data_IF_673001284015
#
_entry.id   IF_673001284015
#
_cell.length_a   1.000
_cell.length_b   1.000
_cell.length_c   1.000
_cell.angle_alpha   90.00
_cell.angle_beta   90.00
_cell.angle_gamma   90.00
#
_symmetry.space_group_name_H-M   'P 1'
#
loop_
_entity.id
_entity.type
_entity.pdbx_description
1 polymer ?
#
# COMPACT_ATOMS: atom_id res chain seq x y z
N UNK A 1 -0.53 -42.93 6.39
CA UNK A 1 0.94 -41.69 5.31
C UNK A 1 0.29 -40.26 5.96
N UNK A 2 0.98 -39.55 6.71
CA UNK A 2 0.56 -38.12 6.44
C UNK A 2 1.59 -37.54 5.57
N UNK A 3 0.91 -36.95 4.95
CA UNK A 3 1.26 -36.10 3.90
C UNK A 3 1.76 -34.92 4.36
N UNK A 4 2.66 -34.22 4.81
CA UNK A 4 2.98 -33.50 5.51
C UNK A 4 3.30 -32.18 4.19
N UNK A 5 2.41 -31.11 4.77
CA UNK A 5 2.08 -30.03 3.15
C UNK A 5 3.70 -29.63 3.64
N UNK A 6 4.71 -29.97 2.26
CA UNK A 6 5.70 -29.29 2.56
C UNK A 6 5.48 -28.00 1.88
N UNK A 7 5.94 -26.91 3.12
CA UNK A 7 5.61 -25.53 2.59
C UNK A 7 7.09 -25.04 2.38
N UNK A 8 7.31 -25.08 1.00
CA UNK A 8 8.13 -24.33 0.02
C UNK A 8 8.34 -23.04 0.15
N UNK A 9 8.94 -22.47 1.41
CA UNK A 9 9.41 -21.62 1.56
C UNK A 9 10.21 -20.73 0.74
N UNK A 10 9.67 -20.06 -0.19
CA UNK A 10 10.38 -18.99 -1.28
C UNK A 10 10.74 -18.11 -0.70
N UNK A 11 12.09 -18.04 -0.40
CA UNK A 11 12.97 -17.33 0.37
C UNK A 11 13.05 -16.05 -0.16
N UNK A 12 13.17 -15.48 -0.73
CA UNK A 12 13.13 -14.04 -1.22
C UNK A 12 12.07 -13.37 -2.47
N UNK A 13 10.66 -13.95 -1.94
CA UNK A 13 9.76 -13.05 -2.61
C UNK A 13 8.62 -12.37 -1.85
N UNK A 14 9.26 -10.85 -2.09
CA UNK A 14 8.73 -10.18 -0.74
C UNK A 14 6.98 -9.75 -1.24
N UNK A 15 6.64 -9.97 -2.66
CA UNK A 15 5.53 -10.00 -3.56
C UNK A 15 4.94 -11.10 -3.89
N UNK A 16 3.87 -11.39 -3.56
CA UNK A 16 2.63 -12.46 -3.78
C UNK A 16 2.42 -12.78 -5.67
N UNK A 17 2.82 -14.10 -5.65
CA UNK A 17 3.06 -14.23 -7.56
C UNK A 17 1.77 -13.66 -7.82
N UNK A 18 0.35 -13.98 -7.21
CA UNK A 18 -0.70 -13.71 -8.31
C UNK A 18 -0.69 -12.24 -8.09
N UNK A 19 -0.60 -11.41 -6.85
CA UNK A 19 -0.41 -9.93 -7.12
C UNK A 19 0.75 -9.63 -7.99
N UNK A 20 1.93 -9.70 -8.50
CA UNK A 20 2.89 -9.68 -9.36
C UNK A 20 1.92 -9.90 -10.85
N UNK A 21 1.87 -11.28 -10.85
CA UNK A 21 0.29 -11.37 -12.28
C UNK A 21 -0.31 -10.20 -12.88
N UNK A 22 -1.19 -10.05 -11.54
CA UNK A 22 -2.14 -9.25 -11.54
C UNK A 22 -1.29 -7.41 -11.98
N UNK A 23 -0.59 -7.16 -11.29
CA UNK A 23 0.05 -5.94 -12.00
C UNK A 23 0.51 -5.58 -13.26
N UNK A 24 1.08 -6.94 -13.63
CA UNK A 24 1.68 -6.88 -15.17
C UNK A 24 0.74 -6.67 -16.10
N UNK A 25 -0.65 -7.34 -15.75
CA UNK A 25 -1.58 -7.49 -16.70
C UNK A 25 -1.77 -6.08 -16.46
N UNK A 26 -2.22 -5.35 -15.37
CA UNK A 26 -2.75 -3.79 -15.85
C UNK A 26 -1.90 -2.86 -16.14
N UNK A 27 -0.41 -3.19 -15.58
CA UNK A 27 0.43 -2.26 -16.40
C UNK A 27 0.85 -2.29 -18.16
N UNK A 28 0.62 -3.22 -18.51
CA UNK A 28 0.30 -3.83 -19.87
C UNK A 28 -0.72 -3.21 -20.59
N UNK A 29 -1.75 -3.30 -20.10
CA UNK A 29 -3.04 -2.63 -20.69
C UNK A 29 -2.81 -0.97 -20.64
N UNK A 30 -2.40 -0.40 -19.31
CA UNK A 30 -2.06 0.87 -19.16
C UNK A 30 -1.21 1.76 -20.12
N UNK A 31 -0.12 0.40 -20.61
CA UNK A 31 1.01 1.02 -21.32
C UNK A 31 1.92 1.16 -20.40
N UNK A 32 2.08 0.70 -19.30
CA UNK A 32 3.13 1.53 -18.11
C UNK A 32 3.83 0.19 -18.16
N UNK A 33 5.49 0.64 -16.98
CA UNK A 33 6.13 -0.70 -15.93
C UNK A 33 5.02 -0.76 -15.07
N UNK A 34 5.52 -2.11 -14.13
CA UNK A 34 4.96 -2.80 -13.20
C UNK A 34 5.15 -1.86 -12.09
N UNK A 35 6.66 -1.42 -12.24
CA UNK A 35 6.73 -0.30 -10.77
C UNK A 35 5.89 0.82 -11.14
N UNK A 36 5.43 1.30 -11.97
CA UNK A 36 4.87 2.65 -12.17
C UNK A 36 3.15 1.93 -11.42
N UNK A 37 2.79 1.04 -12.17
CA UNK A 37 0.89 0.86 -11.31
C UNK A 37 0.96 0.38 -10.29
N UNK A 38 2.09 -0.44 -9.78
CA UNK A 38 2.47 -0.37 -8.07
C UNK A 38 2.43 0.66 -7.32
N UNK A 39 3.38 1.91 -7.83
CA UNK A 39 2.97 2.76 -7.73
C UNK A 39 1.75 3.74 -7.50
N UNK A 40 1.43 3.74 -8.38
CA UNK A 40 -0.40 4.29 -8.60
C UNK A 40 -1.19 3.65 -7.80
N UNK A 41 -1.41 2.05 -7.96
CA UNK A 41 -1.80 1.75 -6.84
C UNK A 41 -1.87 1.60 -5.04
N UNK A 42 -0.66 1.68 -4.19
CA UNK A 42 -0.15 2.14 -3.37
C UNK A 42 -0.46 3.93 -2.92
N UNK A 43 -0.24 4.40 -3.72
CA UNK A 43 -0.58 6.29 -3.91
C UNK A 43 -1.94 6.51 -3.95
N UNK A 44 -3.14 5.46 -4.48
CA UNK A 44 -4.24 5.93 -4.22
C UNK A 44 -4.93 5.33 -3.04
N UNK A 45 -4.11 4.35 -2.61
CA UNK A 45 -4.41 3.58 -1.12
C UNK A 45 -4.44 4.36 0.05
N UNK A 46 -2.79 4.99 -0.06
CA UNK A 46 -2.02 5.71 0.59
C UNK A 46 -3.26 7.21 0.71
N UNK A 47 -3.45 8.03 -0.39
CA UNK A 47 -4.45 9.42 -0.42
C UNK A 47 -5.74 9.31 -0.07
N UNK A 48 -6.44 7.90 -0.59
CA UNK A 48 -7.85 7.58 -0.62
C UNK A 48 -8.70 7.09 0.69
N UNK A 49 -7.42 6.02 1.07
CA UNK A 49 -8.47 5.09 1.40
C UNK A 49 -7.80 5.00 3.12
N UNK A 50 -6.35 5.37 3.22
CA UNK A 50 -5.45 5.42 4.35
C UNK A 50 -5.70 6.01 5.54
N UNK A 51 -6.19 7.43 5.02
CA UNK A 51 -6.79 8.64 5.70
C UNK A 51 -8.23 8.24 6.74
N UNK A 52 -8.65 7.52 5.53
CA UNK A 52 -10.08 6.89 5.93
C UNK A 52 -10.07 6.03 7.29
N UNK A 53 -9.47 5.00 6.93
CA UNK A 53 -8.78 3.94 7.61
C UNK A 53 -8.05 4.52 9.04
N UNK A 54 -7.32 5.34 8.74
CA UNK A 54 -6.62 6.33 10.13
C UNK A 54 -7.51 7.51 10.96
N UNK A 55 -8.18 7.79 10.19
CA UNK A 55 -9.60 8.80 10.56
C UNK A 55 -10.58 8.44 11.44
N UNK A 56 -10.60 7.04 11.47
CA UNK A 56 -11.47 6.46 12.19
C UNK A 56 -10.96 6.14 13.03
N UNK A 57 -9.56 5.85 13.69
CA UNK A 57 -9.36 5.67 14.96
C UNK A 57 -8.01 6.37 15.15
N UNK A 58 -7.43 7.58 14.81
CA UNK A 58 -6.24 8.39 14.47
C UNK A 58 -7.41 10.23 14.05
N UNK A 59 -8.03 10.97 14.91
CA UNK A 59 -8.16 12.41 14.47
C UNK A 59 -6.67 12.48 14.95
N UNK A 60 -6.35 13.67 14.92
CA UNK A 60 -5.40 14.27 13.69
C UNK A 60 -4.16 14.27 14.18
N UNK A 61 -2.79 13.57 13.44
CA UNK A 61 -1.66 13.71 14.23
C UNK A 61 -1.20 15.65 13.15
N UNK A 62 -1.57 15.55 12.60
CA UNK A 62 -1.76 16.71 11.01
C UNK A 62 -2.48 18.03 11.80
N UNK A 63 -3.51 18.02 12.95
CA UNK A 63 -3.59 19.27 13.75
C UNK A 63 -3.03 20.42 14.73
N UNK A 64 -2.24 19.54 15.15
CA UNK A 64 -1.00 20.16 16.07
C UNK A 64 -0.47 20.78 15.09
N UNK A 65 0.04 21.01 14.17
CA UNK A 65 1.31 22.17 12.94
C UNK A 65 0.01 23.55 12.84
N UNK A 66 -0.52 23.51 13.35
CA UNK A 66 -1.92 24.39 12.23
C UNK A 66 -2.31 25.36 14.46
N UNK A 67 -1.86 24.68 15.13
CA UNK A 67 -2.03 25.47 16.41
C UNK A 67 -1.32 26.03 16.82
N UNK A 68 0.30 25.70 16.22
CA UNK A 68 1.64 26.44 16.52
C UNK A 68 1.67 28.10 16.39
N UNK A 69 0.92 28.19 15.20
CA UNK A 69 1.42 29.37 14.54
C UNK A 69 -0.01 30.69 15.08
N UNK A 70 -0.66 29.87 16.32
CA UNK A 70 -1.31 31.26 16.56
C UNK A 70 -1.64 31.60 18.13
N UNK A 71 -0.28 31.10 18.55
CA UNK A 71 0.50 31.15 20.10
C UNK A 71 1.54 32.39 20.12
N UNK A 72 1.56 33.28 19.06
CA UNK A 72 2.67 34.24 18.57
C UNK A 72 1.80 35.40 18.01
N UNK A 73 0.69 35.64 18.56
CA UNK A 73 0.01 37.12 18.12
C UNK A 73 -0.44 37.70 18.92
#
# INVERSE_FOLDING_TARGET
>A
MAVGKQYIYQKDEIIDKSLLLSLAILAEANGRSVAEELNIAVSSYVKDRLPHELGSGILPLFADMASADRFLS
#
